data_IF_895096832164
#
_entry.id   IF_895096832164
#
_cell.length_a   1.000
_cell.length_b   1.000
_cell.length_c   1.000
_cell.angle_alpha   90.00
_cell.angle_beta   90.00
_cell.angle_gamma   90.00
#
_symmetry.space_group_name_H-M   'P 1'
#
loop_
_entity.id
_entity.type
_entity.pdbx_description
1 polymer ?
#
# COMPACT_ATOMS: atom_id res chain seq x y z
N UNK A 1 -28.70 -21.97 -53.97
CA UNK A 1 -29.19 -23.50 -53.16
C UNK A 1 -26.96 -23.82 -53.35
N UNK A 2 -27.00 -24.36 -52.09
CA UNK A 2 -25.54 -24.55 -51.94
C UNK A 2 -24.43 -25.22 -52.84
N UNK A 3 -23.26 -24.14 -53.19
CA UNK A 3 -22.29 -24.24 -53.44
C UNK A 3 -21.24 -24.74 -52.30
N UNK A 4 -20.92 -26.01 -52.20
CA UNK A 4 -20.21 -26.65 -51.11
C UNK A 4 -18.42 -26.14 -51.65
N UNK A 5 -17.42 -25.26 -50.91
CA UNK A 5 -16.49 -25.35 -51.11
C UNK A 5 -15.50 -25.99 -50.32
N UNK A 6 -15.37 -27.46 -50.65
CA UNK A 6 -14.51 -28.14 -49.95
C UNK A 6 -12.59 -27.47 -49.25
N UNK A 7 -12.50 -27.60 -48.70
CA UNK A 7 -11.25 -27.36 -47.63
C UNK A 7 -10.25 -28.02 -48.61
N UNK A 8 -9.41 -27.18 -49.37
CA UNK A 8 -7.93 -26.92 -49.97
C UNK A 8 -6.80 -28.09 -49.41
N UNK A 9 -6.80 -29.53 -49.60
CA UNK A 9 -5.96 -29.81 -48.84
C UNK A 9 -4.41 -30.20 -49.48
N UNK A 10 -3.76 -29.63 -49.13
CA UNK A 10 -2.24 -29.63 -49.81
C UNK A 10 -1.16 -30.11 -48.64
N UNK A 11 -0.28 -31.02 -49.35
CA UNK A 11 0.46 -31.78 -48.51
C UNK A 11 1.52 -31.02 -47.68
N UNK A 12 1.07 -29.30 -47.39
CA UNK A 12 2.26 -28.53 -47.09
C UNK A 12 1.60 -27.94 -45.58
N UNK A 13 0.35 -27.73 -45.60
CA UNK A 13 -0.55 -27.47 -44.22
C UNK A 13 -0.89 -28.45 -43.67
N UNK A 14 -0.16 -29.94 -43.40
CA UNK A 14 -0.20 -30.78 -42.64
C UNK A 14 0.66 -31.10 -41.65
N UNK A 15 1.80 -30.45 -41.88
CA UNK A 15 3.03 -30.31 -40.92
C UNK A 15 3.38 -29.45 -40.34
N UNK A 16 3.49 -28.65 -40.88
CA UNK A 16 4.24 -26.85 -40.29
C UNK A 16 3.62 -26.70 -38.47
N UNK A 17 2.02 -27.15 -38.62
CA UNK A 17 1.49 -26.74 -37.46
C UNK A 17 1.24 -27.41 -35.71
N UNK A 18 1.86 -28.86 -35.58
CA UNK A 18 1.48 -29.31 -34.52
C UNK A 18 3.15 -29.81 -33.46
N UNK A 19 4.29 -28.76 -34.40
CA UNK A 19 5.60 -28.66 -34.06
C UNK A 19 5.94 -27.51 -33.40
N UNK A 20 5.51 -26.64 -34.17
CA UNK A 20 5.70 -25.47 -33.35
C UNK A 20 5.03 -24.62 -32.48
N UNK A 21 4.01 -25.38 -32.24
CA UNK A 21 3.21 -24.87 -31.14
C UNK A 21 3.55 -25.29 -29.62
N UNK A 22 4.44 -26.56 -29.63
CA UNK A 22 5.35 -27.38 -28.88
C UNK A 22 6.46 -26.88 -28.09
N UNK A 23 7.34 -26.37 -29.11
CA UNK A 23 8.23 -25.67 -28.98
C UNK A 23 8.46 -24.39 -28.23
N UNK A 24 6.65 -23.71 -29.46
CA UNK A 24 6.75 -21.98 -28.61
C UNK A 24 6.52 -21.87 -27.35
N UNK A 25 6.21 -23.38 -26.80
CA UNK A 25 5.00 -23.24 -25.55
C UNK A 25 6.79 -23.64 -24.55
N UNK A 26 7.44 -24.10 -24.89
CA UNK A 26 8.59 -24.71 -23.83
C UNK A 26 9.17 -23.50 -24.29
N UNK A 27 9.98 -22.75 -25.00
CA UNK A 27 10.71 -21.24 -25.07
C UNK A 27 9.97 -19.84 -24.50
N UNK A 28 8.62 -19.82 -24.19
CA UNK A 28 7.68 -18.98 -23.33
C UNK A 28 8.09 -18.82 -21.92
N UNK A 29 8.25 -20.42 -21.48
CA UNK A 29 8.67 -20.51 -19.99
C UNK A 29 10.00 -19.87 -19.83
N UNK A 30 10.78 -19.66 -20.68
CA UNK A 30 12.61 -19.55 -20.98
C UNK A 30 12.65 -18.35 -20.91
N UNK A 31 11.54 -17.42 -21.71
CA UNK A 31 11.10 -15.99 -22.03
C UNK A 31 10.42 -15.34 -21.20
N UNK A 32 10.03 -15.94 -19.40
CA UNK A 32 9.35 -14.99 -19.00
C UNK A 32 10.66 -14.02 -17.85
N UNK A 33 11.20 -13.27 -18.21
CA UNK A 33 12.03 -12.38 -17.91
C UNK A 33 11.77 -11.80 -16.40
N UNK A 34 12.81 -12.66 -15.71
CA UNK A 34 13.18 -12.32 -14.22
C UNK A 34 13.12 -10.94 -14.22
N UNK A 35 13.65 -9.77 -14.71
CA UNK A 35 13.69 -8.78 -15.09
C UNK A 35 12.40 -7.64 -15.31
N UNK A 36 11.34 -7.98 -15.63
CA UNK A 36 9.88 -7.58 -15.10
C UNK A 36 9.54 -7.44 -13.85
N UNK A 37 9.68 -8.51 -13.18
CA UNK A 37 9.14 -8.57 -11.68
C UNK A 37 10.03 -7.55 -11.00
N UNK A 38 11.36 -7.73 -11.29
CA UNK A 38 12.25 -6.61 -10.65
C UNK A 38 12.06 -5.10 -11.24
N UNK A 39 12.00 -4.71 -11.92
CA UNK A 39 10.68 -3.15 -12.62
C UNK A 39 9.85 -2.81 -12.25
N UNK A 40 9.21 -3.97 -12.04
CA UNK A 40 7.82 -3.86 -11.64
C UNK A 40 7.94 -3.06 -10.14
N UNK A 41 8.32 -4.37 -8.88
CA UNK A 41 8.92 -4.45 -8.13
C UNK A 41 9.65 -2.75 -7.76
N UNK A 42 10.74 -2.74 -8.40
CA UNK A 42 11.06 -1.20 -8.00
C UNK A 42 10.19 -0.20 -8.69
N UNK A 43 9.32 -0.33 -9.38
CA UNK A 43 8.51 1.04 -9.12
C UNK A 43 7.42 1.21 -8.33
N UNK A 44 6.84 0.19 -7.81
CA UNK A 44 5.76 -0.19 -6.61
C UNK A 44 6.92 0.42 -5.25
N UNK A 45 8.06 0.31 -5.33
CA UNK A 45 8.64 0.05 -4.38
C UNK A 45 8.88 1.77 -4.22
N UNK A 46 9.09 2.62 -5.63
CA UNK A 46 9.55 4.11 -5.96
C UNK A 46 8.25 4.85 -5.11
N UNK A 47 7.01 4.05 -6.44
CA UNK A 47 5.34 4.43 -5.96
C UNK A 47 4.89 4.56 -4.44
N UNK A 48 5.80 3.58 -3.48
CA UNK A 48 5.86 3.87 -1.84
C UNK A 48 6.37 4.75 -1.59
N UNK A 49 7.80 4.53 -1.65
CA UNK A 49 8.66 6.01 -1.31
C UNK A 49 8.01 7.21 -1.55
N UNK A 50 7.44 7.21 -2.88
CA UNK A 50 7.32 9.02 -3.67
C UNK A 50 5.89 8.86 -2.92
N UNK A 51 4.99 8.13 -2.41
CA UNK A 51 3.64 8.41 -1.56
C UNK A 51 4.51 8.90 0.02
N UNK A 52 5.06 7.80 0.59
CA UNK A 52 5.56 8.40 1.68
C UNK A 52 6.23 9.77 2.16
N UNK A 53 6.98 10.18 1.06
CA UNK A 53 7.62 11.84 1.04
C UNK A 53 6.49 12.59 0.50
N UNK A 54 5.99 12.30 0.16
CA UNK A 54 4.53 13.05 -0.16
C UNK A 54 3.62 13.48 1.28
N UNK A 55 3.50 12.60 1.60
CA UNK A 55 2.90 12.77 3.30
C UNK A 55 3.54 12.70 3.88
N UNK A 56 4.84 12.56 4.39
CA UNK A 56 5.90 13.54 4.95
C UNK A 56 6.08 15.20 4.76
N UNK A 57 5.45 15.16 3.12
CA UNK A 57 5.82 17.03 3.14
C UNK A 57 4.52 17.21 3.99
N UNK A 58 3.76 16.79 3.13
CA UNK A 58 2.24 17.09 3.35
C UNK A 58 1.63 17.37 5.37
N UNK A 59 2.54 16.46 6.13
CA UNK A 59 2.59 16.61 7.27
C UNK A 59 3.65 18.00 8.12
N UNK A 60 4.59 18.21 7.27
CA UNK A 60 5.70 19.04 8.00
C UNK A 60 4.89 20.45 7.05
N UNK A 61 4.26 20.87 5.92
CA UNK A 61 3.17 21.86 5.48
C UNK A 61 2.23 21.68 6.46
N UNK A 62 1.12 20.86 7.19
CA UNK A 62 0.56 21.01 8.05
C UNK A 62 0.76 21.30 9.54
N UNK A 63 2.09 21.15 9.72
CA UNK A 63 3.00 21.71 11.40
C UNK A 63 3.45 22.82 11.21
N UNK A 64 3.72 23.43 10.84
CA UNK A 64 4.51 24.83 10.18
C UNK A 64 5.66 24.93 11.57
N UNK A 65 6.13 23.80 11.69
CA UNK A 65 6.67 23.56 13.14
C UNK A 65 8.29 23.34 12.00
N UNK A 66 9.52 24.36 12.72
CA UNK A 66 10.54 24.00 12.73
C UNK A 66 10.88 22.68 13.21
N UNK A 67 11.71 21.91 12.82
CA UNK A 67 11.91 20.39 13.41
C UNK A 67 13.51 20.40 13.40
N UNK A 68 14.21 20.63 14.47
CA UNK A 68 15.76 20.18 14.69
C UNK A 68 16.20 18.89 14.18
N UNK A 69 15.16 17.98 14.19
CA UNK A 69 15.60 16.42 13.83
C UNK A 69 15.86 15.60 14.92
N UNK A 70 15.70 15.87 16.43
CA UNK A 70 15.61 15.11 17.33
C UNK A 70 14.83 13.65 17.31
N UNK A 71 15.55 13.00 18.24
CA UNK A 71 14.87 11.86 17.72
C UNK A 71 13.24 12.05 19.01
N UNK A 72 13.17 12.92 19.27
CA UNK A 72 12.12 13.27 20.31
C UNK A 72 11.15 13.54 19.30
N UNK A 73 11.49 14.81 18.74
CA UNK A 73 10.89 14.93 17.51
C UNK A 73 10.34 14.32 16.22
N UNK A 74 11.01 13.49 16.45
CA UNK A 74 9.99 12.09 15.27
C UNK A 74 9.74 10.87 16.28
N UNK A 75 9.66 10.77 16.86
CA UNK A 75 9.04 10.64 18.23
C UNK A 75 7.32 10.99 17.81
N UNK A 76 7.29 12.43 18.30
CA UNK A 76 6.05 13.42 18.20
C UNK A 76 5.38 13.24 16.83
N UNK A 77 6.35 13.33 15.78
CA UNK A 77 5.51 12.95 14.31
C UNK A 77 5.26 12.07 14.11
N UNK A 78 5.72 10.88 14.65
CA UNK A 78 5.59 9.48 14.10
C UNK A 78 4.01 9.39 15.28
N UNK A 79 3.79 9.95 16.39
CA UNK A 79 2.73 9.59 16.67
C UNK A 79 1.11 10.30 16.12
N UNK A 80 1.64 11.67 15.64
CA UNK A 80 0.66 12.38 14.69
C UNK A 80 0.67 11.59 13.31
N UNK A 81 1.66 11.06 13.26
CA UNK A 81 1.08 10.53 11.94
C UNK A 81 0.56 9.35 11.85
N UNK A 82 0.56 8.15 12.92
CA UNK A 82 -0.38 7.26 12.99
C UNK A 82 -2.15 8.00 13.17
N UNK A 83 -1.91 8.61 14.32
CA UNK A 83 -3.37 9.18 14.55
C UNK A 83 -4.29 9.91 13.46
N UNK A 84 -3.42 10.85 12.08
CA UNK A 84 -4.28 10.95 10.75
C UNK A 84 -4.43 9.89 9.92
N UNK A 85 -3.29 8.84 9.92
CA UNK A 85 -3.58 7.71 9.10
C UNK A 85 -4.91 6.81 9.73
N UNK A 86 -5.35 6.92 11.34
CA UNK A 86 -6.45 6.14 11.84
C UNK A 86 -8.08 6.98 11.26
N UNK A 87 -7.92 8.67 11.17
CA UNK A 87 -8.78 9.30 10.62
C UNK A 87 -8.65 9.17 9.22
N UNK A 88 -7.97 8.98 8.23
CA UNK A 88 -8.12 8.23 7.00
C UNK A 88 -7.59 7.15 6.70
N UNK A 89 -8.37 5.89 7.39
CA UNK A 89 -7.96 4.91 6.92
C UNK A 89 -8.95 4.39 5.63
N UNK A 90 -8.94 3.80 5.05
CA UNK A 90 -9.68 3.56 3.66
C UNK A 90 -11.04 2.38 3.68
N UNK A 91 -10.80 1.44 4.85
CA UNK A 91 -11.69 0.76 4.97
C UNK A 91 -11.61 0.28 6.68
N UNK A 92 -12.63 -0.61 6.95
CA UNK A 92 -12.98 -0.65 8.13
C UNK A 92 -11.29 -1.73 9.08
N UNK A 93 -11.17 -2.70 8.41
CA UNK A 93 -9.97 -3.69 8.79
C UNK A 93 -8.57 -2.87 8.87
N UNK A 94 -8.23 -1.88 7.81
CA UNK A 94 -6.80 -0.66 8.00
C UNK A 94 -7.26 -0.13 9.37
N UNK A 95 -8.82 0.55 9.43
CA UNK A 95 -8.89 1.40 10.47
C UNK A 95 -8.52 0.75 11.70
N UNK A 96 -9.40 -0.64 12.48
CA UNK A 96 -8.58 -1.29 13.50
C UNK A 96 -7.36 -1.54 13.83
N UNK A 97 -6.79 -1.78 12.60
CA UNK A 97 -5.13 -2.11 12.56
C UNK A 97 -4.49 -1.04 12.60
N UNK A 98 -4.72 0.23 12.52
CA UNK A 98 -4.27 1.18 12.47
C UNK A 98 -4.68 2.28 14.11
N UNK A 99 -5.78 1.67 14.68
CA UNK A 99 -5.68 1.93 15.84
C UNK A 99 -5.45 1.53 16.97
N UNK A 100 -5.37 0.02 16.50
CA UNK A 100 -3.90 -0.34 17.36
C UNK A 100 -2.94 0.04 17.76
N UNK A 101 -2.44 0.14 16.58
CA UNK A 101 -1.10 0.33 16.30
C UNK A 101 -0.83 2.03 16.99
N UNK A 102 -1.54 2.60 16.90
CA UNK A 102 -1.64 4.28 17.46
C UNK A 102 -1.69 3.72 18.98
N UNK A 103 -2.71 3.27 19.63
CA UNK A 103 -2.71 2.76 20.96
C UNK A 103 -1.55 2.19 21.65
N UNK A 104 -0.56 1.51 20.69
CA UNK A 104 0.46 1.06 21.61
C UNK A 104 1.44 1.97 21.37
N UNK A 105 1.74 2.61 20.40
CA UNK A 105 2.56 3.93 20.39
C UNK A 105 2.29 5.26 21.67
N UNK A 106 0.81 5.68 22.10
CA UNK A 106 0.48 6.07 22.74
C UNK A 106 0.84 5.76 24.19
N UNK A 107 0.60 4.41 24.60
CA UNK A 107 0.95 3.88 25.66
C UNK A 107 2.75 3.79 25.92
N UNK A 108 3.37 2.78 25.03
CA UNK A 108 4.61 2.89 24.51
C UNK A 108 5.61 3.95 25.41
N UNK A 109 4.93 5.33 24.75
CA UNK A 109 5.50 6.65 24.91
C UNK A 109 5.34 6.93 26.28
N UNK A 110 4.30 6.49 26.70
CA UNK A 110 4.25 7.23 28.45
C UNK A 110 4.98 5.88 28.73
N UNK A 111 5.14 4.74 28.78
CA UNK A 111 5.68 3.76 29.45
C UNK A 111 7.18 4.19 29.79
N UNK A 112 7.70 4.87 28.55
CA UNK A 112 9.14 4.97 28.39
C UNK A 112 9.40 6.32 28.62
N UNK A 113 8.20 7.25 29.57
CA UNK A 113 8.52 8.29 29.61
C UNK A 113 8.64 9.78 28.91
N UNK A 114 8.52 9.09 27.36
CA UNK A 114 8.79 10.24 26.34
C UNK A 114 7.67 11.39 26.40
N UNK A 115 6.55 10.90 27.11
CA UNK A 115 4.85 11.44 27.19
C UNK A 115 4.59 11.62 28.98
N UNK A 116 3.81 12.90 29.20
CA UNK A 116 3.49 12.84 30.29
C UNK A 116 2.11 11.79 30.49
N UNK A 117 1.81 11.52 31.58
CA UNK A 117 0.72 10.48 31.69
C UNK A 117 -0.78 12.11 31.23
N UNK A 118 -1.16 12.99 31.80
CA UNK A 118 -1.47 13.88 30.91
C UNK A 118 -1.60 14.10 29.33
N UNK A 119 -0.28 14.17 29.01
CA UNK A 119 -0.13 14.26 27.30
C UNK A 119 -0.95 12.57 26.81
N UNK A 120 -0.75 11.82 27.77
CA UNK A 120 -0.82 10.55 27.58
C UNK A 120 -2.93 10.05 27.36
N UNK A 121 -3.22 10.92 28.22
CA UNK A 121 -5.05 11.22 28.17
C UNK A 121 -5.52 11.93 27.13
N UNK A 122 -4.86 13.03 26.73
CA UNK A 122 -5.43 13.85 25.70
C UNK A 122 -5.06 12.99 24.35
N UNK A 123 -3.69 12.07 24.25
CA UNK A 123 -3.38 11.76 22.70
C UNK A 123 -4.76 10.67 22.50
N UNK A 124 -5.11 9.91 23.68
CA UNK A 124 -5.80 8.48 23.67
C UNK A 124 -6.92 9.47 23.29
N UNK A 125 -7.90 10.71 24.27
CA UNK A 125 -9.19 11.04 23.43
C UNK A 125 -9.32 11.46 22.18
N UNK A 126 -8.20 12.15 21.46
CA UNK A 126 -7.88 12.58 20.31
C UNK A 126 -8.15 11.28 19.26
N UNK A 127 -7.42 10.31 19.97
CA UNK A 127 -7.69 9.18 18.88
C UNK A 127 -8.81 8.38 18.84
N UNK A 128 -9.51 8.43 19.99
CA UNK A 128 -10.66 7.52 19.81
C UNK A 128 -11.57 8.70 18.89
N UNK A 129 -11.75 9.44 18.95
CA UNK A 129 -12.39 11.02 18.68
C UNK A 129 -12.07 10.59 16.82
N UNK A 130 -10.98 10.34 16.31
CA UNK A 130 -10.83 9.94 15.17
C UNK A 130 -11.32 8.97 15.02
N UNK A 131 -10.91 7.89 15.41
CA UNK A 131 -11.42 6.94 15.27
C UNK A 131 -13.24 6.17 14.87
N UNK A 132 -13.81 6.96 16.18
CA UNK A 132 -15.32 6.87 16.08
C UNK A 132 -15.85 7.35 15.04
N UNK A 133 -15.32 8.98 14.60
CA UNK A 133 -15.85 9.40 13.03
C UNK A 133 -15.74 8.69 12.75
N UNK A 134 -14.25 7.99 12.07
CA UNK A 134 -14.11 7.60 10.66
C UNK A 134 -15.03 6.56 10.20
N UNK A 135 -15.42 5.53 11.84
CA UNK A 135 -15.91 4.38 11.58
C UNK A 135 -17.20 4.42 10.70
N UNK A 136 -18.24 5.39 11.80
CA UNK A 136 -19.24 5.83 11.42
C UNK A 136 -19.62 6.65 10.00
N UNK A 137 -18.35 7.26 9.39
CA UNK A 137 -17.97 7.15 8.22
C UNK A 137 -17.77 5.94 7.17
N UNK A 138 -17.42 5.26 7.59
CA UNK A 138 -16.98 4.00 6.60
C UNK A 138 -18.50 2.64 6.55
N UNK A 139 -18.95 3.21 7.88
CA UNK A 139 -20.14 2.44 8.47
C UNK A 139 -21.16 2.65 7.23
N UNK A 140 -21.53 4.01 6.99
CA UNK A 140 -22.50 4.45 6.77
C UNK A 140 -22.42 4.47 5.19
N UNK A 141 -21.75 3.41 4.40
CA UNK A 141 -21.15 3.43 3.15
C UNK A 141 -21.66 2.38 2.84
#
# INVERSE_FOLDING_TARGET
MTTEIAPDFTARNTWGNRGAQAERAKVERFLKDPFQSSREAGRAERIRKGKAIRESMRLVRHAEAEFDGTPWQRGCIRLLDQLLSVREAPNIELLFARNDIAVGMVEGSTAFGAITLMQCHLLRDLRDNAYRRRLAELSAR
#
